data_IF_534853209929
#
_entry.id   IF_534853209929
#
_cell.length_a   1.000
_cell.length_b   1.000
_cell.length_c   1.000
_cell.angle_alpha   90.00
_cell.angle_beta   90.00
_cell.angle_gamma   90.00
#
_symmetry.space_group_name_H-M   'P 1'
#
loop_
_entity.id
_entity.type
_entity.pdbx_description
1 polymer ?
#
# COMPACT_ATOMS: atom_id res chain seq x y z
N UNK A 1 -14.15 -2.25 17.24
CA UNK A 1 -12.88 -3.07 17.47
C UNK A 1 -11.68 -2.92 16.12
N UNK A 2 -11.01 -1.50 16.19
CA UNK A 2 -9.90 -1.44 14.97
C UNK A 2 -9.02 -2.48 15.03
N UNK A 3 -9.22 -3.77 13.97
CA UNK A 3 -8.35 -4.64 13.76
C UNK A 3 -7.13 -4.29 13.09
N UNK A 4 -5.83 -4.30 14.27
CA UNK A 4 -4.56 -3.53 13.46
C UNK A 4 -4.15 -4.33 12.60
N UNK A 5 -4.63 -5.59 12.80
CA UNK A 5 -3.56 -6.87 11.74
C UNK A 5 -5.08 -7.26 10.88
N UNK A 6 -4.43 -7.42 9.84
CA UNK A 6 -4.70 -8.25 8.07
C UNK A 6 -4.23 -9.41 8.14
N UNK A 7 -4.87 -10.52 7.95
CA UNK A 7 -4.65 -11.64 7.60
C UNK A 7 -5.24 -12.06 6.44
N UNK A 8 -4.28 -12.37 5.50
CA UNK A 8 -4.00 -13.47 3.87
C UNK A 8 -3.74 -14.55 4.02
N UNK A 9 -4.53 -15.34 3.57
CA UNK A 9 -3.91 -16.87 3.64
C UNK A 9 -3.65 -17.65 2.65
N UNK A 10 -3.74 -16.77 1.54
CA UNK A 10 -4.31 -17.15 -0.13
C UNK A 10 -3.21 -16.19 -1.03
N UNK A 11 -2.68 -16.75 -1.64
CA UNK A 11 -1.71 -16.01 -2.95
C UNK A 11 -2.46 -14.32 -3.54
N UNK A 12 -3.49 -15.28 -3.44
CA UNK A 12 -5.30 -14.46 -4.74
C UNK A 12 -5.07 -13.45 -3.37
N UNK A 13 -5.68 -13.42 -2.14
CA UNK A 13 -6.30 -12.32 -0.91
C UNK A 13 -5.12 -11.51 -1.20
N UNK A 14 -3.92 -11.59 -1.03
CA UNK A 14 -2.34 -11.20 -1.53
C UNK A 14 -2.41 -10.62 -2.11
N UNK A 15 -2.32 -10.89 -3.31
CA UNK A 15 -2.41 -9.99 -4.79
C UNK A 15 -3.32 -8.95 -5.03
N UNK A 16 -4.92 -9.25 -4.31
CA UNK A 16 -5.93 -8.17 -4.19
C UNK A 16 -5.42 -7.33 -3.63
N UNK A 17 -4.82 -7.45 -2.12
CA UNK A 17 -4.56 -6.64 -1.14
C UNK A 17 -3.53 -5.37 -1.63
N UNK A 18 -2.61 -5.84 -2.53
CA UNK A 18 -0.95 -5.42 -2.64
C UNK A 18 -1.74 -4.47 -3.67
N UNK A 19 -2.75 -4.88 -4.77
CA UNK A 19 -3.36 -4.00 -5.49
C UNK A 19 -4.30 -3.07 -5.38
N UNK A 20 -5.09 -3.43 -4.57
CA UNK A 20 -6.03 -2.18 -3.11
C UNK A 20 -4.59 -1.37 -2.78
N UNK A 21 -3.61 -1.62 -1.87
CA UNK A 21 -2.87 -0.84 -1.77
C UNK A 21 -2.14 -0.02 -2.34
N UNK A 22 -1.64 -0.66 -3.49
CA UNK A 22 -0.67 0.24 -4.74
C UNK A 22 -1.80 1.30 -4.96
N UNK A 23 -2.79 1.50 -4.93
CA UNK A 23 -3.94 2.66 -5.56
C UNK A 23 -3.85 3.76 -4.61
N UNK A 24 -3.18 3.50 -3.69
CA UNK A 24 -3.49 4.51 -1.88
C UNK A 24 -2.15 5.13 -1.76
N UNK A 25 -1.27 4.13 -2.13
CA UNK A 25 0.42 4.77 -1.68
C UNK A 25 0.74 5.99 -2.73
N UNK A 26 1.93 6.81 -1.77
CA UNK A 26 2.06 8.14 -2.48
C UNK A 26 3.81 7.90 -2.21
N UNK A 27 4.29 8.84 -2.72
CA UNK A 27 6.06 9.19 -2.54
C UNK A 27 5.77 9.75 -0.64
N UNK A 28 6.98 9.49 -0.67
CA UNK A 28 7.13 9.18 1.35
C UNK A 28 6.15 8.04 2.13
N UNK A 29 5.65 7.42 1.39
CA UNK A 29 5.10 6.17 2.18
C UNK A 29 6.46 4.85 2.38
N UNK A 30 6.41 4.31 3.64
CA UNK A 30 7.35 3.27 3.63
C UNK A 30 6.67 1.69 3.99
N UNK A 31 6.68 0.76 3.46
CA UNK A 31 6.34 -0.37 3.72
C UNK A 31 7.61 -1.25 4.30
N UNK A 32 7.70 -1.66 5.18
CA UNK A 32 8.62 -2.68 6.12
C UNK A 32 8.08 -4.05 6.20
N UNK A 33 8.92 -4.76 5.62
CA UNK A 33 8.73 -6.37 5.03
C UNK A 33 9.38 -7.04 6.17
N UNK A 34 8.92 -7.94 7.31
CA UNK A 34 9.62 -8.63 8.18
C UNK A 34 9.22 -9.93 8.31
N UNK A 35 9.60 -10.78 8.78
CA UNK A 35 9.58 -12.06 8.50
C UNK A 35 11.14 -13.48 8.07
N UNK A 36 10.81 -14.54 8.32
CA UNK A 36 11.59 -15.84 7.96
C UNK A 36 12.26 -15.54 6.82
N UNK A 37 13.48 -16.03 6.70
CA UNK A 37 13.82 -16.42 5.44
C UNK A 37 12.75 -17.12 5.00
N UNK A 38 12.78 -17.12 3.43
CA UNK A 38 11.85 -17.73 2.86
C UNK A 38 10.22 -17.47 3.13
N UNK A 39 9.85 -16.42 3.65
CA UNK A 39 8.60 -16.14 4.30
C UNK A 39 7.95 -15.58 3.38
N UNK A 40 8.39 -14.66 2.11
CA UNK A 40 7.82 -14.35 1.00
C UNK A 40 7.82 -13.36 0.71
N UNK A 41 8.88 -12.67 1.72
CA UNK A 41 9.10 -11.02 1.77
C UNK A 41 9.00 -10.23 0.25
N UNK A 42 10.21 -10.80 -0.82
CA UNK A 42 10.25 -10.71 -1.82
C UNK A 42 8.97 -10.65 -3.04
N UNK A 43 8.34 -11.93 -2.55
CA UNK A 43 7.00 -12.21 -3.47
C UNK A 43 6.30 -10.79 -3.16
N UNK A 44 6.15 -10.33 -2.12
CA UNK A 44 5.25 -9.35 -1.71
C UNK A 44 5.79 -7.90 -2.58
N UNK A 45 6.95 -7.80 -2.14
CA UNK A 45 7.56 -6.94 -2.76
C UNK A 45 7.68 -6.72 -4.13
N UNK A 46 7.87 -7.82 -4.63
CA UNK A 46 7.77 -7.70 -6.48
C UNK A 46 6.39 -7.74 -6.81
N UNK A 47 5.27 -8.05 -6.03
CA UNK A 47 3.40 -7.86 -6.42
C UNK A 47 3.60 -6.31 -6.21
N UNK A 48 3.98 -5.78 -5.53
CA UNK A 48 3.76 -4.07 -4.86
C UNK A 48 4.41 -3.40 -6.01
N UNK A 49 5.58 -3.40 -6.30
CA UNK A 49 6.02 -3.12 -7.34
C UNK A 49 5.47 -3.26 -8.93
N UNK A 50 5.15 -4.21 -9.47
CA UNK A 50 4.57 -4.74 -10.90
C UNK A 50 2.74 -3.64 -10.48
N UNK A 51 2.46 -3.54 -9.21
CA UNK A 51 1.35 -3.12 -9.47
C UNK A 51 1.09 -1.57 -9.12
N UNK A 52 2.68 -1.20 -9.02
CA UNK A 52 2.89 0.81 -8.91
C UNK A 52 3.21 0.48 -10.04
N UNK A 53 4.20 0.16 -11.00
CA UNK A 53 5.20 0.77 -12.00
C UNK A 53 4.88 -0.23 -12.77
N UNK A 54 3.75 -1.41 -13.07
CA UNK A 54 3.61 -2.33 -14.16
C UNK A 54 4.82 -2.93 -14.84
N UNK A 55 6.30 -3.02 -13.85
CA UNK A 55 7.68 -3.96 -14.33
C UNK A 55 6.93 -5.30 -14.21
N UNK A 56 7.69 -6.18 -15.32
CA UNK A 56 7.32 -7.18 -15.24
C UNK A 56 8.18 -7.77 -13.96
N UNK A 57 7.07 -9.24 -13.37
CA UNK A 57 7.49 -9.62 -12.74
C UNK A 57 9.12 -10.77 -12.65
N UNK A 58 8.58 -10.81 -13.50
CA UNK A 58 10.60 -11.86 -13.54
C UNK A 58 11.81 -10.48 -13.46
N UNK A 59 11.55 -9.46 -14.12
CA UNK A 59 12.49 -8.30 -14.05
C UNK A 59 12.65 -7.80 -12.63
N UNK A 60 11.54 -7.98 -11.58
CA UNK A 60 12.08 -7.69 -10.65
C UNK A 60 12.40 -8.49 -9.24
N UNK A 61 14.17 -8.23 -9.27
CA UNK A 61 14.40 -9.00 -8.48
C UNK A 61 14.72 -8.81 -6.73
N UNK A 62 15.09 -9.56 -5.83
CA UNK A 62 15.75 -9.05 -4.42
C UNK A 62 16.98 -7.96 -4.89
N UNK A 63 16.90 -7.15 -4.22
CA UNK A 63 18.36 -6.29 -4.09
C UNK A 63 19.57 -6.83 -2.71
N UNK A 64 19.14 -8.13 -2.54
CA UNK A 64 19.88 -8.87 -1.35
C UNK A 64 21.71 -8.23 -1.94
N UNK A 65 21.98 -8.34 -2.98
CA UNK A 65 23.59 -7.93 -3.25
C UNK A 65 24.01 -6.50 -3.12
N UNK A 66 22.88 -6.09 -3.96
CA UNK A 66 22.91 -4.68 -4.46
C UNK A 66 22.51 -3.30 -3.45
N UNK A 67 22.16 -3.95 -2.51
CA UNK A 67 21.28 -3.25 -1.11
C UNK A 67 20.37 -2.68 -1.65
N UNK A 68 19.72 -2.28 -3.31
CA UNK A 68 18.79 -1.49 -3.43
C UNK A 68 18.71 -1.31 -4.51
N UNK A 69 17.47 -1.10 -5.19
CA UNK A 69 17.46 -1.08 -6.52
C UNK A 69 16.08 0.11 -6.57
N UNK A 70 15.87 0.91 -7.82
CA UNK A 70 14.50 1.79 -8.23
C UNK A 70 14.05 0.94 -9.53
N UNK A 71 12.35 1.39 -9.07
CA UNK A 71 11.72 1.17 -10.19
C UNK A 71 11.19 2.27 -10.73
N UNK A 72 10.76 2.46 -11.45
CA UNK A 72 10.39 4.12 -12.30
C UNK A 72 8.80 3.44 -12.84
N UNK A 73 7.94 4.45 -13.00
CA UNK A 73 6.29 4.83 -13.48
C UNK A 73 6.14 6.21 -13.72
N UNK A 74 5.35 6.30 -14.85
CA UNK A 74 5.41 7.99 -15.42
C UNK A 74 5.09 8.72 -14.52
N UNK A 75 4.37 8.39 -13.33
CA UNK A 75 4.12 9.16 -11.74
C UNK A 75 5.03 9.06 -10.41
N UNK A 76 5.55 7.96 -10.57
CA UNK A 76 6.37 7.61 -9.18
C UNK A 76 7.76 6.84 -9.39
N UNK A 77 8.14 6.80 -8.25
CA UNK A 77 9.61 6.45 -8.42
C UNK A 77 9.53 5.22 -6.79
N UNK A 78 9.86 4.54 -7.05
CA UNK A 78 9.90 3.13 -6.21
C UNK A 78 11.50 2.38 -5.64
N UNK A 79 11.68 2.67 -4.49
CA UNK A 79 13.16 2.27 -3.78
C UNK A 79 13.02 0.66 -3.05
N UNK A 80 13.40 -0.24 -3.45
CA UNK A 80 13.35 -1.01 -2.99
C UNK A 80 14.86 -1.86 -2.13
N UNK A 81 14.68 -1.67 -0.84
CA UNK A 81 15.93 -2.02 -0.13
C UNK A 81 16.31 -3.72 0.30
N UNK A 82 16.97 -4.38 0.42
CA UNK A 82 17.35 -5.56 1.20
C UNK A 82 18.29 -5.69 2.21
N UNK A 83 17.39 -5.52 3.86
CA UNK A 83 18.61 -5.59 5.14
C UNK A 83 19.54 -6.49 5.08
N UNK A 84 18.86 -7.74 5.00
CA UNK A 84 19.76 -8.56 5.14
C UNK A 84 20.94 -8.95 5.59
N UNK A 85 21.87 -8.67 4.55
CA UNK A 85 23.07 -8.56 4.66
C UNK A 85 24.03 -7.24 5.12
N UNK A 86 23.18 -6.59 5.54
CA UNK A 86 23.49 -5.26 6.19
C UNK A 86 23.87 -5.82 7.61
N UNK A 87 25.68 -5.45 7.55
CA UNK A 87 25.80 -5.73 9.39
C UNK A 87 25.98 -4.49 10.15
N UNK A 88 25.83 -3.64 9.68
CA UNK A 88 26.52 -2.29 10.06
C UNK A 88 25.52 -0.64 9.95
N UNK A 89 24.90 -0.14 11.26
CA UNK A 89 24.55 1.43 10.37
C UNK A 89 25.28 2.08 9.88
N UNK A 90 26.52 1.83 9.55
CA UNK A 90 27.15 3.21 8.93
C UNK A 90 27.23 2.76 7.15
N UNK A 91 27.03 1.04 7.38
CA UNK A 91 26.59 0.93 5.75
C UNK A 91 25.77 1.58 5.64
N UNK A 92 24.52 1.58 6.07
CA UNK A 92 22.87 2.43 5.99
C UNK A 92 23.42 3.61 5.62
N UNK A 93 24.45 4.58 6.31
CA UNK A 93 24.46 5.66 5.88
C UNK A 93 25.09 6.20 4.50
N UNK A 94 25.48 5.15 4.36
CA UNK A 94 26.05 5.37 2.43
C UNK A 94 25.30 5.23 1.41
N UNK A 95 23.80 5.04 2.11
CA UNK A 95 22.40 4.63 1.24
C UNK A 95 21.76 6.45 1.82
N UNK A 96 21.72 6.97 1.03
CA UNK A 96 20.95 8.40 0.87
C UNK A 96 19.15 7.55 1.46
N UNK A 97 19.11 7.22 2.43
CA UNK A 97 17.80 6.87 2.73
C UNK A 97 16.86 7.75 2.77
N UNK A 98 17.04 9.16 3.33
CA UNK A 98 16.89 10.26 3.88
C UNK A 98 15.81 10.79 2.47
N UNK A 99 16.55 10.85 1.42
CA UNK A 99 15.98 11.29 0.00
C UNK A 99 14.86 10.60 -0.32
N UNK A 100 14.90 8.87 -0.28
CA UNK A 100 14.19 7.94 0.11
C UNK A 100 13.35 8.38 0.15
N UNK A 101 13.11 8.28 1.51
CA UNK A 101 12.10 8.84 2.46
C UNK A 101 11.25 9.89 2.26
N UNK A 102 11.69 10.44 1.80
CA UNK A 102 10.84 11.88 1.40
C UNK A 102 10.14 11.76 0.18
N UNK A 103 10.82 10.95 -1.28
CA UNK A 103 10.42 11.60 -2.45
C UNK A 103 10.31 10.56 -3.23
N UNK A 104 10.00 9.01 -2.92
CA UNK A 104 9.90 7.92 -3.29
C UNK A 104 8.59 6.94 -2.21
N UNK A 105 8.41 5.91 -3.03
CA UNK A 105 8.13 4.60 -2.18
C UNK A 105 9.13 3.71 -1.75
N UNK A 106 9.20 3.98 -0.33
CA UNK A 106 10.36 2.93 -0.25
C UNK A 106 9.73 1.30 0.46
N UNK A 107 9.85 0.47 -0.57
CA UNK A 107 9.66 -1.30 0.15
C UNK A 107 10.99 -2.05 0.57
N UNK A 108 11.43 -1.87 1.97
CA UNK A 108 12.32 -2.63 2.78
C UNK A 108 12.02 -4.02 3.05
N UNK A 109 12.79 -5.03 2.67
CA UNK A 109 13.08 -6.54 3.33
C UNK A 109 14.07 -6.12 4.31
N UNK A 110 13.30 -6.90 5.81
CA UNK A 110 14.23 -7.42 7.05
C UNK A 110 14.18 -5.93 7.35
N UNK A 111 13.42 -5.05 7.70
CA UNK A 111 13.41 -4.10 7.88
C UNK A 111 13.38 -3.78 9.60
N UNK A 112 12.96 -4.76 10.34
CA UNK A 112 13.20 -4.93 11.91
C UNK A 112 15.14 -5.00 12.53
N UNK A 113 15.64 -5.25 11.28
CA UNK A 113 17.23 -5.55 12.27
C UNK A 113 17.55 -4.04 12.33
N UNK A 114 17.04 -2.88 11.47
CA UNK A 114 17.49 -1.79 11.88
C UNK A 114 16.05 -1.14 11.84
N UNK A 115 14.69 -1.21 12.48
CA UNK A 115 13.65 -0.50 12.94
C UNK A 115 13.74 0.76 13.44
N UNK A 116 14.77 1.08 13.79
CA UNK A 116 15.02 2.71 14.30
C UNK A 116 15.34 3.67 14.11
N UNK A 117 15.92 3.50 12.54
CA UNK A 117 16.02 4.38 11.44
C UNK A 117 14.83 4.38 10.73
N UNK A 118 14.04 3.53 10.37
CA UNK A 118 12.75 4.08 9.70
C UNK A 118 11.83 4.97 10.59
N UNK A 119 11.37 5.55 9.25
CA UNK A 119 10.45 6.87 9.87
C UNK A 119 8.67 6.41 10.61
N UNK A 120 8.67 7.02 11.48
CA UNK A 120 7.28 6.81 12.41
C UNK A 120 6.28 6.27 11.90
N UNK A 121 5.95 7.20 10.45
CA UNK A 121 4.90 6.68 9.60
C UNK A 121 5.12 5.70 8.55
N UNK A 122 4.67 4.43 8.77
CA UNK A 122 4.87 3.48 7.97
C UNK A 122 3.59 2.49 8.31
N UNK A 123 4.58 1.70 7.20
CA UNK A 123 3.17 0.28 7.20
C UNK A 123 4.21 -1.28 7.38
N UNK A 124 4.03 -1.57 8.86
CA UNK A 124 4.55 -3.14 9.16
C UNK A 124 4.38 -4.18 7.95
N UNK A 125 4.55 -5.06 7.71
CA UNK A 125 4.21 -6.39 7.29
C UNK A 125 4.91 -7.11 7.66
N UNK A 126 4.41 -8.40 8.72
CA UNK A 126 4.84 -9.60 8.86
C UNK A 126 4.91 -10.33 8.48
N UNK A 127 5.21 -11.40 7.97
CA UNK A 127 4.94 -12.77 6.71
C UNK A 127 5.15 -13.72 7.87
N UNK A 128 4.58 -14.61 8.30
CA UNK A 128 4.52 -15.54 8.84
C UNK A 128 4.40 -17.01 7.88
N UNK A 129 5.61 -17.98 8.27
CA UNK A 129 4.72 -19.19 7.56
C UNK A 129 4.29 -20.09 9.05
N UNK A 130 3.50 -20.72 8.02
CA UNK A 130 2.48 -21.63 9.25
C UNK A 130 2.15 -23.00 7.94
N UNK A 131 2.64 -23.89 8.39
CA UNK A 131 3.04 -25.09 7.14
C UNK A 131 3.27 -24.19 6.04
N UNK A 132 2.22 -25.20 5.16
CA UNK A 132 1.81 -24.49 4.12
C UNK A 132 1.21 -23.37 3.31
N UNK A 133 1.05 -22.65 4.46
CA UNK A 133 0.42 -21.14 4.44
C UNK A 133 0.99 -19.95 4.83
N UNK A 134 0.52 -18.68 4.43
CA UNK A 134 1.23 -17.84 4.53
C UNK A 134 0.52 -17.01 5.16
N UNK A 135 0.88 -16.26 6.35
CA UNK A 135 0.18 -15.23 6.73
C UNK A 135 0.48 -13.91 7.20
N UNK A 136 0.08 -12.90 6.52
CA UNK A 136 0.67 -11.33 6.44
C UNK A 136 -0.40 -10.68 7.50
N UNK A 137 0.75 -10.26 7.90
CA UNK A 137 -0.35 -9.48 9.57
C UNK A 137 0.41 -7.76 9.23
N UNK A 138 -0.54 -7.12 8.99
CA UNK A 138 -0.63 -6.01 8.66
C UNK A 138 -0.41 -4.49 9.45
N UNK A 139 0.18 -3.53 9.86
CA UNK A 139 0.41 -2.92 11.32
C UNK A 139 0.57 -1.30 10.53
N UNK A 140 -0.29 -0.72 10.23
CA UNK A 140 -0.02 0.62 10.17
C UNK A 140 0.64 1.45 11.66
N UNK A 141 1.77 2.39 11.52
CA UNK A 141 2.14 3.09 12.34
C UNK A 141 1.81 4.69 11.86
N UNK A 142 1.81 5.27 12.68
CA UNK A 142 1.46 6.39 12.62
C UNK A 142 0.34 7.38 11.25
N UNK A 143 0.77 8.19 10.88
CA UNK A 143 -0.05 8.60 10.05
C UNK A 143 -0.77 7.47 8.67
N UNK A 144 -0.22 6.49 8.61
CA UNK A 144 0.11 5.19 7.31
C UNK A 144 -1.77 4.70 7.99
N UNK A 145 -1.77 5.05 9.58
CA UNK A 145 -3.22 3.79 9.46
C UNK A 145 -4.26 5.22 9.21
N UNK A 146 -4.09 6.30 8.95
CA UNK A 146 -5.24 6.96 7.40
C UNK A 146 -5.22 6.33 6.43
N UNK A 147 -4.00 5.64 6.24
CA UNK A 147 -3.99 5.29 4.41
C UNK A 147 -4.63 3.72 4.23
N UNK A 148 -4.53 2.64 5.73
CA UNK A 148 -5.32 1.53 5.59
C UNK A 148 -6.89 2.04 6.06
N UNK A 149 -6.98 2.79 6.61
CA UNK A 149 -8.78 3.52 6.78
C UNK A 149 -9.36 3.86 5.84
N UNK A 150 -8.53 4.66 4.92
CA UNK A 150 -9.69 4.51 3.86
C UNK A 150 -9.78 4.02 2.77
N UNK A 151 -8.68 2.76 2.63
CA UNK A 151 -8.68 1.42 2.48
C UNK A 151 -9.99 0.84 2.18
N UNK A 152 -10.31 0.65 3.63
CA UNK A 152 -11.10 -0.02 4.79
C UNK A 152 -12.36 0.60 4.11
N UNK A 153 -12.77 2.13 4.12
CA UNK A 153 -13.81 2.59 4.06
C UNK A 153 -14.54 2.64 3.01
N UNK A 154 -13.15 2.73 1.88
CA UNK A 154 -13.61 1.81 0.39
C UNK A 154 -14.21 0.69 0.21
N UNK A 155 -13.34 -0.25 0.87
CA UNK A 155 -14.14 -1.75 0.66
C UNK A 155 -15.70 -1.85 1.43
N UNK A 156 -15.64 -0.98 2.66
CA UNK A 156 -16.67 -1.23 3.13
C UNK A 156 -18.13 -1.07 2.47
N UNK A 157 -17.90 0.56 1.97
CA UNK A 157 -18.73 1.36 1.08
C UNK A 157 -19.37 0.81 -0.20
N UNK A 158 -18.57 -0.44 -0.65
CA UNK A 158 -18.43 -1.00 -1.75
C UNK A 158 -19.21 -2.52 -1.86
N UNK A 159 -18.77 -3.20 -0.84
CA UNK A 159 -19.45 -3.96 0.09
C UNK A 159 -20.96 -3.64 0.33
N UNK A 160 -21.49 -2.78 0.93
CA UNK A 160 -22.68 -2.27 1.28
C UNK A 160 -23.59 -2.33 0.20
N UNK A 161 -22.72 -1.91 -0.96
CA UNK A 161 -23.46 -2.01 -1.93
C UNK A 161 -23.40 -3.39 -3.02
N UNK A 162 -23.31 -4.43 -2.49
CA UNK A 162 -23.08 -5.51 -3.39
C UNK A 162 -22.13 -5.63 -4.39
N UNK A 163 -21.31 -4.60 -4.33
CA UNK A 163 -20.26 -4.83 -5.43
C UNK A 163 -18.89 -5.38 -5.01
N UNK A 164 -18.97 -6.53 -6.20
CA UNK A 164 -17.92 -7.25 -5.80
C UNK A 164 -16.89 -6.44 -7.18
N UNK A 165 -15.67 -5.97 -6.74
CA UNK A 165 -14.73 -5.39 -7.72
C UNK A 165 -13.64 -5.90 -7.63
N UNK A 166 -12.90 -5.86 -8.59
CA UNK A 166 -11.48 -6.70 -9.24
C UNK A 166 -10.63 -6.02 -9.21
N UNK A 167 -10.85 -4.54 -9.30
CA UNK A 167 -9.54 -3.76 -9.43
C UNK A 167 -10.27 -2.61 -9.14
N UNK A 168 -9.01 -1.52 -8.49
CA UNK A 168 -9.45 -0.41 -8.21
C UNK A 168 -8.04 0.38 -8.58
N UNK A 169 -8.46 1.73 -9.43
CA UNK A 169 -7.23 2.38 -9.68
C UNK A 169 -7.64 3.95 -9.38
N UNK A 170 -6.78 4.71 -8.85
CA UNK A 170 -6.83 6.30 -8.85
C UNK A 170 -6.93 6.58 -9.80
N UNK A 171 -7.59 7.89 -10.13
CA UNK A 171 -7.10 8.44 -11.32
C UNK A 171 -7.00 9.75 -11.53
N UNK A 172 -6.22 10.10 -12.20
CA UNK A 172 -5.25 12.08 -12.19
C UNK A 172 -6.38 12.81 -11.48
N UNK A 173 -5.93 13.37 -10.45
CA UNK A 173 -7.28 14.25 -10.15
C UNK A 173 -6.92 15.81 -10.62
N UNK A 174 -7.56 16.51 -10.93
CA UNK A 174 -7.68 18.16 -11.47
C UNK A 174 -7.62 18.64 -10.08
N UNK A 175 -7.34 20.17 -10.09
CA UNK A 175 -7.00 21.40 -9.57
C UNK A 175 -7.99 21.12 -8.27
N UNK A 176 -9.35 20.06 -8.23
CA UNK A 176 -10.10 19.89 -7.01
C UNK A 176 -9.21 19.39 -6.21
N UNK A 177 -9.50 19.13 -4.77
CA UNK A 177 -9.32 18.01 -3.89
C UNK A 177 -9.75 16.94 -3.53
N UNK A 178 -10.83 16.93 -4.54
CA UNK A 178 -11.67 15.48 -4.74
C UNK A 178 -10.73 14.22 -5.29
N UNK A 179 -10.72 12.93 -4.89
CA UNK A 179 -10.10 11.81 -5.08
C UNK A 179 -11.13 11.14 -5.96
N UNK A 180 -10.85 10.52 -7.40
CA UNK A 180 -11.54 9.58 -7.98
C UNK A 180 -11.13 8.72 -8.32
N UNK A 181 -11.37 7.39 -8.24
CA UNK A 181 -11.31 6.20 -8.18
C UNK A 181 -11.71 5.54 -9.44
N UNK A 182 -11.52 4.99 -10.38
CA UNK A 182 -12.23 3.43 -11.25
C UNK A 182 -12.59 2.63 -10.32
N UNK A 183 -13.52 2.02 -10.31
CA UNK A 183 -13.66 0.79 -9.90
C UNK A 183 -13.92 -0.17 -10.98
N UNK A 184 -13.43 -1.27 -10.83
CA UNK A 184 -13.28 -2.34 -11.67
C UNK A 184 -14.06 -3.71 -11.43
N UNK A 185 -15.67 -3.68 -11.79
CA UNK A 185 -16.38 -5.12 -11.46
C UNK A 185 -16.46 -6.13 -12.24
N UNK A 186 -16.62 -7.07 -12.33
CA UNK A 186 -17.14 -8.32 -13.18
C UNK A 186 -18.18 -7.75 -14.01
N UNK A 187 -19.21 -7.12 -13.57
CA UNK A 187 -20.46 -6.46 -14.33
C UNK A 187 -19.80 -4.99 -14.94
N UNK A 188 -19.43 -4.06 -14.10
CA UNK A 188 -19.59 -2.71 -14.82
C UNK A 188 -18.44 -2.18 -14.18
N UNK A 189 -17.49 -1.22 -15.11
CA UNK A 189 -16.91 -0.26 -14.28
C UNK A 189 -17.56 1.52 -14.27
N UNK A 190 -17.41 1.39 -13.01
CA UNK A 190 -17.66 2.69 -12.32
C UNK A 190 -16.68 3.69 -12.18
N UNK A 191 -17.24 5.16 -11.28
CA UNK A 191 -16.21 6.41 -10.79
C UNK A 191 -16.86 6.43 -9.66
N UNK A 192 -15.61 6.08 -8.47
CA UNK A 192 -15.86 6.12 -7.17
C UNK A 192 -15.41 7.35 -6.71
N UNK A 193 -15.90 8.84 -6.22
CA UNK A 193 -15.32 9.88 -5.68
C UNK A 193 -15.65 9.93 -4.30
N UNK A 194 -14.51 10.47 -3.90
CA UNK A 194 -14.02 10.73 -2.31
C UNK A 194 -14.65 11.82 -2.22
N UNK A 195 -15.71 12.14 -1.25
CA UNK A 195 -16.51 13.32 -0.92
C UNK A 195 -16.13 13.53 0.70
N UNK A 196 -15.34 12.95 1.40
CA UNK A 196 -15.06 13.42 3.01
C UNK A 196 -14.63 14.92 2.92
N UNK A 197 -14.13 15.89 2.18
CA UNK A 197 -13.69 17.01 2.49
C UNK A 197 -14.81 17.67 2.26
N UNK A 198 -15.64 17.73 1.25
CA UNK A 198 -17.27 18.29 1.25
C UNK A 198 -17.59 19.04 2.79
N UNK A 199 -17.50 17.95 4.13
CA UNK A 199 -18.09 17.95 5.48
C UNK A 199 -17.83 19.26 6.03
N UNK A 200 -17.55 19.89 5.64
CA UNK A 200 -16.38 21.55 6.14
C UNK A 200 -17.26 22.35 5.80
N UNK A 201 -18.20 22.81 5.06
CA UNK A 201 -18.57 23.49 4.78
C UNK A 201 -20.06 23.17 4.01
N UNK A 202 -21.19 23.40 5.70
CA UNK A 202 -22.34 23.27 5.76
C UNK A 202 -23.19 23.64 4.07
N UNK A 203 -23.81 22.57 3.61
CA UNK A 203 -24.90 23.64 3.01
C UNK A 203 -26.12 22.32 2.94
N UNK A 204 -27.05 22.96 3.44
CA UNK A 204 -28.63 22.19 3.66
C UNK A 204 -29.31 21.84 2.24
N UNK A 205 -28.78 20.82 1.65
CA UNK A 205 -30.20 20.30 0.98
C UNK A 205 -30.20 18.98 0.96
N UNK A 206 -31.67 18.52 1.47
CA UNK A 206 -31.36 17.22 2.08
C UNK A 206 -31.68 15.91 1.00
N UNK A 207 -31.22 14.83 1.79
CA UNK A 207 -31.38 13.55 0.68
C UNK A 207 -29.80 12.42 1.08
N UNK A 208 -29.79 12.12 2.74
CA UNK A 208 -28.81 11.58 2.82
C UNK A 208 -29.34 11.10 4.11
N UNK A 209 -29.78 9.50 3.97
CA UNK A 209 -29.01 8.47 5.61
C UNK A 209 -27.63 8.17 5.12
N UNK A 210 -27.03 8.71 5.86
CA UNK A 210 -25.79 8.27 6.77
C UNK A 210 -25.07 7.08 5.98
N UNK A 211 -24.34 7.86 5.04
CA UNK A 211 -22.71 7.37 3.90
C UNK A 211 -22.29 8.56 3.37
N UNK A 212 -22.03 9.43 3.64
CA UNK A 212 -21.19 10.49 3.63
C UNK A 212 -19.90 10.52 3.09
N UNK A 213 -19.20 9.48 3.03
CA UNK A 213 -18.09 9.83 2.69
C UNK A 213 -17.83 9.39 0.89
N UNK A 214 -18.28 8.81 0.14
CA UNK A 214 -18.20 8.43 -1.05
C UNK A 214 -19.26 8.51 -1.74
N UNK A 215 -19.03 8.88 -3.50
CA UNK A 215 -20.18 8.72 -3.95
C UNK A 215 -20.25 8.06 -5.54
N UNK A 216 -20.97 6.91 -6.35
CA UNK A 216 -20.51 6.49 -7.42
C UNK A 216 -21.32 7.22 -8.14
N UNK A 217 -20.58 7.69 -9.40
CA UNK A 217 -21.07 8.09 -10.50
C UNK A 217 -20.98 7.72 -12.18
#
# INVERSE_FOLDING_TARGET
MIHDEYIFQTLSDLRQFVKELSVILKPGDVIALNGQIGSGKTTFAKLLINSLTETPLEEITSPTFNLYQTYESSALEIAHYDFYRIESEIELSEIDLSDSFENKICIIEWADKYSKILPEDRIEILIECQDVDRIYKVKPLGKCREIIDNLNKIKNFLNDLDINFTGLKKLPGDASKRKYFRVTSLKDNMILMDATQENDTKSKTGLSQGIDDFIII
#
